data_IF_490894055822
#
_entry.id   IF_490894055822
#
_cell.length_a   1.000
_cell.length_b   1.000
_cell.length_c   1.000
_cell.angle_alpha   90.00
_cell.angle_beta   90.00
_cell.angle_gamma   90.00
#
_symmetry.space_group_name_H-M   'P 1'
#
loop_
_entity.id
_entity.type
_entity.pdbx_description
1 polymer ?
#
# COMPACT_ATOMS: atom_id res chain seq x y z
N UNK A 1 3.03 -0.31 -28.74
CA UNK A 1 1.96 0.30 -27.65
C UNK A 1 2.11 0.97 -26.72
N UNK A 2 1.77 1.88 -26.20
CA UNK A 2 2.08 2.66 -25.25
C UNK A 2 1.42 3.24 -24.63
N UNK A 3 1.35 1.77 -23.62
CA UNK A 3 0.72 1.49 -22.11
C UNK A 3 1.43 2.36 -20.99
N UNK A 4 0.42 3.12 -20.99
CA UNK A 4 0.36 4.31 -19.66
C UNK A 4 1.40 4.27 -18.33
N UNK A 5 2.24 5.70 -18.67
CA UNK A 5 2.47 5.81 -17.29
C UNK A 5 1.90 5.40 -15.96
N UNK A 6 2.00 3.99 -15.37
CA UNK A 6 1.05 3.89 -14.28
C UNK A 6 1.81 4.59 -13.32
N UNK A 7 0.68 5.73 -12.28
CA UNK A 7 1.30 6.11 -11.09
C UNK A 7 0.47 5.89 -9.65
N UNK A 8 0.48 5.48 -8.94
CA UNK A 8 -0.29 5.31 -7.93
C UNK A 8 0.31 5.98 -6.85
N UNK A 9 -0.21 5.99 -5.78
CA UNK A 9 -0.21 5.74 -4.52
C UNK A 9 -0.58 5.11 -3.25
N UNK A 10 0.34 4.97 -2.17
CA UNK A 10 -0.27 4.17 -1.05
C UNK A 10 -1.51 4.67 -0.19
N UNK A 11 -2.63 4.45 -0.45
CA UNK A 11 -3.52 4.73 0.88
C UNK A 11 -3.57 4.63 2.34
N UNK A 12 -2.51 3.75 2.76
CA UNK A 12 -2.24 3.53 4.02
C UNK A 12 -0.70 4.34 4.55
N UNK A 13 -0.19 5.07 3.60
CA UNK A 13 1.05 5.73 4.13
C UNK A 13 1.31 6.75 2.75
N UNK A 14 1.48 8.21 3.43
CA UNK A 14 1.93 9.09 2.38
C UNK A 14 3.15 8.80 1.48
N UNK A 15 3.68 7.98 0.82
CA UNK A 15 5.01 6.74 0.08
C UNK A 15 3.66 7.09 -1.34
N UNK A 16 4.03 8.33 -2.17
CA UNK A 16 3.29 8.76 -3.26
C UNK A 16 4.27 8.33 -4.68
N UNK A 17 4.46 8.34 -5.73
CA UNK A 17 5.08 8.00 -7.13
C UNK A 17 5.28 6.71 -7.20
N UNK A 18 3.95 5.67 -7.18
CA UNK A 18 4.66 3.88 -7.85
C UNK A 18 4.25 4.43 -8.80
N UNK A 19 5.29 3.93 -9.67
CA UNK A 19 5.79 3.82 -11.24
C UNK A 19 5.17 2.38 -11.56
N UNK A 20 5.38 1.52 -10.95
CA UNK A 20 5.22 -0.09 -11.23
C UNK A 20 3.91 -0.47 -9.66
N UNK A 21 3.02 -1.06 -11.29
CA UNK A 21 1.94 -1.62 -10.45
C UNK A 21 1.59 -2.89 -9.40
N UNK A 22 2.93 -3.38 -9.52
CA UNK A 22 3.43 -4.75 -8.87
C UNK A 22 4.42 -3.99 -7.50
N UNK A 23 4.85 -3.54 -7.69
CA UNK A 23 5.52 -2.47 -6.30
C UNK A 23 4.58 -1.88 -5.75
N UNK A 24 3.98 -1.18 -6.34
CA UNK A 24 2.52 -0.60 -5.57
C UNK A 24 1.40 -1.84 -4.80
N UNK A 25 1.07 -2.82 -5.68
CA UNK A 25 0.51 -4.06 -4.70
C UNK A 25 1.32 -4.55 -4.12
N UNK A 26 2.35 -4.95 -3.74
CA UNK A 26 3.03 -5.42 -2.71
C UNK A 26 2.96 -4.38 -1.69
N UNK A 27 3.72 -3.15 -1.69
CA UNK A 27 3.65 -2.39 -1.12
C UNK A 27 2.07 -2.20 0.07
N UNK A 28 1.06 -1.73 -0.81
CA UNK A 28 0.28 -1.73 -0.60
C UNK A 28 -0.52 -2.61 0.39
N UNK A 29 -0.67 -4.33 -0.19
CA UNK A 29 -0.39 -5.22 0.79
C UNK A 29 -0.22 -5.36 2.26
N UNK A 30 1.37 -5.00 2.21
CA UNK A 30 2.09 -4.97 3.31
C UNK A 30 1.94 -4.09 4.32
N UNK A 31 1.63 -2.61 3.93
CA UNK A 31 0.69 -1.61 4.83
C UNK A 31 -0.68 -1.86 5.38
N UNK A 32 -1.59 -2.44 4.61
CA UNK A 32 -2.49 -2.90 5.06
C UNK A 32 -2.78 -4.07 6.00
N UNK A 33 -1.95 -4.51 5.94
CA UNK A 33 -1.32 -5.76 7.02
C UNK A 33 -0.60 -5.48 7.86
N UNK A 34 0.12 -4.79 8.21
CA UNK A 34 0.46 -3.76 9.17
C UNK A 34 -0.50 -3.09 10.25
N UNK A 35 -1.42 -2.24 9.37
CA UNK A 35 -2.40 -1.52 10.31
C UNK A 35 -3.32 -2.12 10.63
N UNK A 36 -4.04 -3.42 10.19
CA UNK A 36 -4.53 -4.19 11.13
C UNK A 36 -3.80 -5.27 11.68
N UNK A 37 -2.91 -5.22 11.70
CA UNK A 37 -1.86 -6.35 12.88
C UNK A 37 -2.15 -4.72 14.24
N UNK A 38 -1.95 -4.27 13.92
CA UNK A 38 -1.68 -2.54 14.66
C UNK A 38 -3.35 -2.88 15.60
N UNK A 39 -4.37 -2.56 14.69
CA UNK A 39 -5.84 -2.62 15.37
C UNK A 39 -5.94 -3.61 16.17
N UNK A 40 -5.91 -4.75 15.97
CA UNK A 40 -6.01 -6.19 16.35
C UNK A 40 -5.23 -6.02 18.05
N UNK A 41 -4.06 -5.38 18.23
CA UNK A 41 -3.28 -5.27 19.01
C UNK A 41 -4.17 -4.25 20.37
N UNK A 42 -4.83 -3.24 19.36
CA UNK A 42 -5.83 -2.70 20.72
C UNK A 42 -6.81 -2.93 21.20
N UNK A 43 -7.12 -4.15 20.49
CA UNK A 43 -8.78 -4.87 20.59
C UNK A 43 -8.05 -5.98 22.02
N UNK A 44 -7.24 -6.02 22.06
CA UNK A 44 -6.78 -7.01 23.23
C UNK A 44 -6.55 -6.47 24.38
N UNK A 45 -6.66 -5.48 24.66
CA UNK A 45 -6.50 -4.90 26.11
C UNK A 45 -8.13 -4.34 26.78
#
# INVERSE_FOLDING_TARGET
MTERNFHADCPHCNRDEFIDEDDWFEHVSMCEWEQEQDRLRDEEE
#
